data_IF_390938195752
#
_entry.id   IF_390938195752
#
_cell.length_a   1.000
_cell.length_b   1.000
_cell.length_c   1.000
_cell.angle_alpha   90.00
_cell.angle_beta   90.00
_cell.angle_gamma   90.00
#
_symmetry.space_group_name_H-M   'P 1'
#
loop_
_entity.id
_entity.type
_entity.pdbx_description
1 polymer ?
#
# COMPACT_ATOMS: atom_id res chain seq x y z
N UNK A 1 10.61 47.06 -47.00
CA UNK A 1 10.67 47.10 -45.48
C UNK A 1 9.58 46.99 -44.30
N UNK A 2 8.95 45.17 -44.07
CA UNK A 2 8.33 44.88 -43.20
C UNK A 2 9.17 43.71 -42.36
N UNK A 3 10.07 44.01 -41.93
CA UNK A 3 10.66 42.73 -41.28
C UNK A 3 10.10 42.18 -40.01
N UNK A 4 10.20 41.12 -39.50
CA UNK A 4 10.82 40.36 -38.04
C UNK A 4 9.48 40.10 -36.92
N UNK A 5 8.57 39.83 -37.29
CA UNK A 5 7.82 39.63 -35.81
C UNK A 5 6.69 38.26 -36.16
N UNK A 6 7.42 37.12 -36.76
CA UNK A 6 6.82 35.85 -36.77
C UNK A 6 7.36 35.50 -35.54
N UNK A 7 6.83 35.27 -34.28
CA UNK A 7 6.83 34.62 -33.37
C UNK A 7 7.92 33.41 -33.22
N UNK A 8 9.10 34.01 -32.27
CA UNK A 8 10.10 32.92 -32.12
C UNK A 8 9.06 32.27 -30.99
N UNK A 9 8.50 31.24 -31.74
CA UNK A 9 7.65 29.90 -30.64
C UNK A 9 9.01 29.21 -30.25
N UNK A 10 9.41 29.91 -28.82
CA UNK A 10 10.00 29.04 -27.73
C UNK A 10 9.57 27.45 -28.11
N UNK A 11 10.30 26.66 -28.70
CA UNK A 11 10.59 25.34 -28.91
C UNK A 11 10.81 25.13 -27.30
N UNK A 12 10.24 24.54 -26.59
CA UNK A 12 10.89 24.29 -25.21
C UNK A 12 11.83 23.30 -25.33
N UNK A 13 13.28 23.64 -25.03
CA UNK A 13 14.29 23.03 -24.95
C UNK A 13 13.86 21.56 -24.50
N UNK A 14 14.21 20.36 -24.94
CA UNK A 14 14.20 19.10 -25.17
C UNK A 14 15.03 19.43 -23.20
N UNK A 15 14.20 19.24 -21.94
CA UNK A 15 14.61 19.32 -20.80
C UNK A 15 15.23 18.22 -20.66
N UNK A 16 16.59 17.67 -20.88
CA UNK A 16 17.13 16.70 -20.61
C UNK A 16 17.16 16.31 -19.16
N UNK A 17 16.12 15.17 -18.58
CA UNK A 17 15.90 14.30 -17.40
C UNK A 17 17.18 14.59 -16.64
N UNK A 18 17.70 15.24 -15.91
CA UNK A 18 19.01 15.65 -15.14
C UNK A 18 19.30 14.33 -14.51
N UNK A 19 20.27 13.72 -14.62
CA UNK A 19 20.59 12.21 -14.14
C UNK A 19 20.29 12.70 -12.69
N UNK A 20 20.29 13.36 -11.88
CA UNK A 20 19.86 13.62 -10.83
C UNK A 20 18.41 13.09 -10.32
N UNK A 21 18.21 13.99 -11.25
CA UNK A 21 16.18 13.53 -11.05
C UNK A 21 15.32 12.03 -11.17
N UNK A 22 16.52 11.42 -12.16
CA UNK A 22 16.36 10.23 -12.10
C UNK A 22 17.01 9.15 -10.88
N UNK A 23 17.95 9.74 -10.52
CA UNK A 23 18.61 8.64 -9.50
C UNK A 23 17.59 9.11 -7.98
N UNK A 24 17.03 10.73 -7.52
CA UNK A 24 16.47 10.84 -6.44
C UNK A 24 15.00 9.72 -6.21
N UNK A 25 14.55 9.74 -7.76
CA UNK A 25 13.21 9.26 -7.16
C UNK A 25 13.51 7.71 -7.63
N UNK A 26 14.27 7.07 -7.91
CA UNK A 26 15.10 5.35 -7.54
C UNK A 26 15.46 5.72 -5.85
N UNK A 27 15.84 5.98 -5.70
CA UNK A 27 16.55 6.57 -4.11
C UNK A 27 14.63 6.33 -3.33
N UNK A 28 14.11 7.47 -3.42
CA UNK A 28 12.43 7.51 -2.89
C UNK A 28 12.00 6.29 -3.27
N UNK A 29 11.83 5.60 -4.69
CA UNK A 29 11.61 4.39 -4.73
C UNK A 29 12.03 3.18 -3.34
N UNK A 30 13.34 3.64 -3.33
CA UNK A 30 14.15 2.39 -2.82
C UNK A 30 13.64 2.62 -1.24
N UNK A 31 13.30 3.87 -0.54
CA UNK A 31 13.01 3.72 0.36
C UNK A 31 11.76 3.48 0.82
N UNK A 32 10.64 3.97 -0.24
CA UNK A 32 9.29 3.19 0.10
C UNK A 32 9.39 1.80 -0.15
N UNK A 33 9.79 0.93 -0.52
CA UNK A 33 10.37 -0.50 -0.86
C UNK A 33 10.56 -1.54 0.70
N UNK A 34 11.87 -0.01 0.48
CA UNK A 34 12.23 -1.03 2.56
C UNK A 34 11.31 -1.09 3.41
N UNK A 35 10.63 0.05 3.23
CA UNK A 35 9.53 0.21 4.29
C UNK A 35 8.56 -0.61 4.58
N UNK A 36 7.62 -0.85 3.24
CA UNK A 36 6.98 -1.62 2.80
C UNK A 36 7.40 -2.87 3.05
N UNK A 37 8.83 -3.80 2.90
CA UNK A 37 8.94 -4.75 3.35
C UNK A 37 9.27 -5.83 4.77
N UNK A 38 9.80 -3.97 5.62
CA UNK A 38 9.90 -4.50 6.84
C UNK A 38 8.63 -4.93 7.58
N UNK A 39 7.15 -3.57 6.69
CA UNK A 39 6.06 -4.04 7.48
C UNK A 39 5.22 -5.82 6.87
N UNK A 40 5.82 -5.93 5.43
CA UNK A 40 5.37 -7.29 5.01
C UNK A 40 6.04 -8.38 5.78
N UNK A 41 7.63 -8.02 6.31
CA UNK A 41 7.35 -9.14 7.79
C UNK A 41 7.48 -9.10 9.07
N UNK A 42 7.39 -8.02 9.27
CA UNK A 42 6.37 -7.85 10.49
C UNK A 42 5.31 -8.35 10.81
N UNK A 43 3.88 -8.43 9.54
CA UNK A 43 3.14 -8.85 9.53
C UNK A 43 2.56 -10.52 9.18
N UNK A 44 3.84 -10.98 8.53
CA UNK A 44 3.97 -12.07 8.40
C UNK A 44 4.50 -12.88 10.05
N UNK A 45 5.70 -12.18 10.36
CA UNK A 45 5.87 -13.10 11.95
C UNK A 45 4.87 -12.60 12.74
N UNK A 46 3.62 -11.55 13.25
CA UNK A 46 2.42 -11.51 13.81
C UNK A 46 1.46 -12.73 13.22
N UNK A 47 1.88 -13.59 12.02
CA UNK A 47 0.49 -14.52 11.54
C UNK A 47 -0.43 -13.90 10.89
N UNK A 48 -0.60 -12.26 10.86
CA UNK A 48 -1.62 -11.48 10.12
C UNK A 48 -1.38 -11.72 8.57
N UNK A 49 -1.85 -12.61 8.00
CA UNK A 49 -1.94 -13.31 6.26
C UNK A 49 -2.23 -12.25 5.67
N UNK A 50 -4.10 -11.61 6.32
CA UNK A 50 -4.52 -10.17 5.69
C UNK A 50 -3.67 -9.34 5.28
N UNK A 51 -3.03 -8.65 5.91
CA UNK A 51 -2.43 -7.60 6.05
C UNK A 51 -1.32 -7.70 5.58
N UNK A 52 -0.31 -9.11 5.69
CA UNK A 52 0.96 -9.50 4.59
C UNK A 52 0.52 -9.16 3.30
N UNK A 53 -0.66 -10.18 3.00
CA UNK A 53 -1.23 -10.05 1.72
C UNK A 53 -1.49 -9.15 0.89
N UNK A 54 -2.27 -7.99 1.31
CA UNK A 54 -2.41 -6.78 0.93
C UNK A 54 -1.36 -5.84 0.87
N UNK A 55 -0.34 -5.82 1.59
CA UNK A 55 0.88 -5.19 1.62
C UNK A 55 1.83 -5.59 0.67
N UNK A 56 1.62 -7.03 0.46
CA UNK A 56 2.66 -7.25 -0.90
C UNK A 56 2.39 -7.14 -2.41
N UNK A 57 0.73 -7.06 -2.18
CA UNK A 57 0.02 -6.78 -3.64
C UNK A 57 0.27 -5.40 -4.15
N UNK A 58 0.01 -4.25 -3.63
CA UNK A 58 0.56 -2.87 -3.12
C UNK A 58 1.90 -2.79 -3.65
N UNK A 59 2.51 -3.39 -2.71
CA UNK A 59 4.46 -2.99 -3.28
C UNK A 59 4.90 -3.74 -4.46
N UNK A 60 4.23 -4.95 -5.27
CA UNK A 60 4.07 -5.33 -6.49
C UNK A 60 3.58 -4.67 -7.36
N UNK A 61 2.26 -4.21 -7.10
CA UNK A 61 1.52 -3.09 -7.78
C UNK A 61 2.24 -2.04 -8.30
N UNK A 62 2.77 -1.12 -7.00
CA UNK A 62 3.58 0.09 -6.93
C UNK A 62 4.77 0.24 -8.40
N UNK A 63 5.75 -1.06 -7.76
CA UNK A 63 6.43 -1.43 -8.25
C UNK A 63 6.41 -1.85 -9.66
N UNK A 64 5.97 -2.50 -10.21
CA UNK A 64 5.02 -2.90 -11.98
C UNK A 64 4.83 -0.94 -12.62
N UNK A 65 3.86 -0.51 -11.40
CA UNK A 65 3.94 1.06 -12.54
C UNK A 65 4.83 1.53 -12.42
N UNK A 66 5.59 1.48 -11.90
CA UNK A 66 7.00 2.53 -11.40
C UNK A 66 8.11 1.86 -12.79
N UNK A 67 8.15 0.69 -13.03
CA UNK A 67 8.83 -0.08 -13.86
C UNK A 67 8.86 0.33 -15.44
N UNK A 68 7.83 -0.39 -15.54
CA UNK A 68 6.70 -0.45 -16.55
C UNK A 68 6.74 0.56 -17.43
N UNK A 69 7.70 0.95 -18.62
CA UNK A 69 7.32 2.10 -19.54
C UNK A 69 6.16 2.32 -20.12
N UNK A 70 5.11 1.29 -20.63
CA UNK A 70 2.87 1.73 -20.55
C UNK A 70 2.80 2.59 -19.95
N UNK A 71 3.04 2.04 -18.71
CA UNK A 71 2.43 2.64 -17.42
C UNK A 71 2.67 4.18 -16.69
N UNK A 72 3.27 4.73 -18.17
CA UNK A 72 3.72 6.21 -17.43
C UNK A 72 2.67 7.07 -16.87
N UNK A 73 1.26 6.79 -17.52
CA UNK A 73 0.43 8.43 -17.14
C UNK A 73 0.16 7.79 -15.40
N UNK A 74 0.76 6.20 -15.41
CA UNK A 74 -0.25 5.81 -13.49
C UNK A 74 1.32 7.00 -12.88
N UNK A 75 1.92 6.75 -13.36
CA UNK A 75 3.77 7.39 -12.26
C UNK A 75 2.99 8.75 -11.88
N UNK A 76 1.92 8.87 -12.15
CA UNK A 76 1.56 10.63 -11.47
C UNK A 76 0.74 10.44 -10.34
N UNK A 77 -0.12 9.72 -10.57
CA UNK A 77 -1.32 8.49 -10.14
C UNK A 77 -0.84 7.76 -8.83
N UNK A 78 0.44 7.12 -8.97
CA UNK A 78 1.11 6.59 -8.15
C UNK A 78 0.70 6.78 -6.04
N UNK A 79 1.00 8.07 -5.98
CA UNK A 79 0.79 8.27 -4.20
C UNK A 79 -0.36 8.52 -4.43
N UNK A 80 -1.48 8.56 -5.19
CA UNK A 80 -3.15 8.80 -4.98
C UNK A 80 -3.31 7.10 -4.92
N UNK A 81 -2.90 6.30 -6.05
CA UNK A 81 -3.45 5.04 -5.81
C UNK A 81 -2.69 4.11 -4.73
N UNK A 82 -1.86 4.28 -4.14
CA UNK A 82 -0.97 3.76 -3.01
C UNK A 82 -1.98 4.00 -1.82
N UNK A 83 -3.05 5.40 -1.50
CA UNK A 83 -3.60 6.04 -0.75
C UNK A 83 -4.72 5.10 -1.03
N UNK A 84 -6.31 4.81 -2.25
CA UNK A 84 -6.77 4.09 -2.48
C UNK A 84 -7.10 3.25 -2.09
N UNK A 85 -5.87 2.31 -2.68
CA UNK A 85 -5.50 0.79 -2.04
C UNK A 85 -5.43 0.50 -0.56
N UNK A 86 -4.90 1.58 0.43
CA UNK A 86 -4.96 1.33 1.84
C UNK A 86 -6.25 1.69 2.05
N UNK A 87 -6.92 2.89 1.75
CA UNK A 87 -8.02 3.58 2.45
C UNK A 87 -9.24 3.24 2.21
N UNK A 88 -9.29 2.50 0.33
CA UNK A 88 -10.93 2.06 -0.07
C UNK A 88 -10.62 0.67 -0.70
N UNK A 89 -9.65 0.69 -1.13
CA UNK A 89 -10.03 -1.01 -1.90
C UNK A 89 -9.72 -2.22 -0.25
N UNK A 90 -8.69 -1.69 0.70
CA UNK A 90 -8.43 -3.25 2.08
C UNK A 90 -9.46 -2.76 2.85
N UNK A 91 -10.38 -1.72 2.99
CA UNK A 91 -11.86 -2.16 3.64
C UNK A 91 -12.78 -2.75 3.17
N UNK A 92 -12.56 -2.50 1.53
CA UNK A 92 -14.16 -3.21 0.86
C UNK A 92 -13.76 -4.61 0.69
N UNK A 93 -12.50 -5.45 0.56
CA UNK A 93 -12.02 -6.52 0.49
C UNK A 93 -11.89 -7.30 1.81
N UNK A 94 -12.06 -6.58 3.16
CA UNK A 94 -12.06 -7.16 4.26
C UNK A 94 -13.52 -6.94 4.67
N UNK A 95 -14.36 -6.67 4.38
CA UNK A 95 -15.58 -6.43 4.55
C UNK A 95 -16.57 -7.73 3.64
N UNK A 96 -15.83 -7.78 2.92
CA UNK A 96 -16.37 -8.95 2.24
C UNK A 96 -15.71 -10.31 2.64
N UNK A 97 -14.14 -10.33 2.95
CA UNK A 97 -13.84 -11.56 3.71
C UNK A 97 -14.86 -12.00 5.28
N UNK A 98 -15.04 -10.72 6.11
CA UNK A 98 -15.81 -11.13 7.38
C UNK A 98 -17.09 -11.61 6.79
N UNK A 99 -17.80 -11.08 5.98
CA UNK A 99 -19.18 -11.29 5.33
C UNK A 99 -19.41 -13.00 5.14
N UNK A 100 -18.34 -13.76 4.70
CA UNK A 100 -18.16 -15.32 4.54
C UNK A 100 -17.90 -15.96 5.88
N UNK A 101 -17.11 -15.23 6.96
CA UNK A 101 -16.85 -15.91 8.39
C UNK A 101 -17.43 -15.31 9.38
N UNK A 102 -18.23 -15.26 9.16
CA UNK A 102 -19.40 -15.38 10.95
C UNK A 102 -18.67 -14.18 11.80
N UNK A 103 -18.60 -13.21 11.60
CA UNK A 103 -17.57 -12.33 12.49
C UNK A 103 -19.10 -11.80 13.22
N UNK A 104 -19.87 -12.00 13.98
CA UNK A 104 -20.66 -11.64 14.77
C UNK A 104 -20.90 -11.34 16.09
N UNK A 105 -21.40 -10.47 17.03
CA UNK A 105 -21.29 -9.94 18.15
C UNK A 105 -21.05 -11.02 18.91
N UNK A 106 -21.78 -12.27 19.22
CA UNK A 106 -21.59 -13.83 19.80
C UNK A 106 -20.25 -14.75 19.40
N UNK A 107 -19.57 -14.57 18.28
CA UNK A 107 -18.59 -14.98 18.00
C UNK A 107 -16.83 -14.00 17.67
N UNK A 108 -16.70 -13.31 18.65
CA UNK A 108 -15.69 -12.54 18.22
C UNK A 108 -14.09 -13.23 19.03
N UNK A 109 -14.72 -13.99 19.73
CA UNK A 109 -13.68 -14.88 21.10
C UNK A 109 -12.96 -15.76 19.96
N UNK A 110 -11.68 -16.10 19.87
CA UNK A 110 -11.34 -17.02 19.35
C UNK A 110 -11.82 -18.45 20.75
N UNK A 111 -12.09 -19.61 20.13
CA UNK A 111 -11.77 -20.59 21.19
C UNK A 111 -11.32 -20.83 22.13
N UNK A 112 -9.98 -20.68 21.76
CA UNK A 112 -8.77 -20.75 22.78
C UNK A 112 -8.73 -19.65 24.20
N UNK A 113 -9.22 -18.35 23.37
CA UNK A 113 -9.40 -17.25 24.48
C UNK A 113 -10.55 -17.61 25.36
N UNK A 114 -11.66 -18.19 24.60
CA UNK A 114 -13.33 -18.73 25.52
C UNK A 114 -12.64 -19.55 26.79
N UNK A 115 -11.71 -20.62 26.35
CA UNK A 115 -11.28 -21.76 27.49
C UNK A 115 -10.51 -20.52 28.80
N UNK A 116 -9.43 -20.21 28.11
CA UNK A 116 -8.67 -19.39 29.05
C UNK A 116 -9.52 -18.93 29.26
N UNK A 117 -10.48 -17.50 29.51
CA UNK A 117 -11.61 -16.73 30.05
C UNK A 117 -12.50 -17.59 30.92
N UNK A 118 -13.08 -18.88 30.78
CA UNK A 118 -13.60 -19.95 31.83
C UNK A 118 -12.60 -20.35 32.92
N UNK A 119 -11.11 -21.04 32.34
CA UNK A 119 -10.69 -21.21 33.52
C UNK A 119 -10.32 -20.49 34.11
N UNK A 120 -9.90 -19.18 33.98
CA UNK A 120 -9.12 -17.70 34.57
C UNK A 120 -10.73 -17.66 35.15
N UNK A 121 -11.46 -16.65 34.57
CA UNK A 121 -12.73 -16.76 35.55
C UNK A 121 -13.68 -17.22 36.84
N UNK A 122 -13.12 -19.13 36.70
CA UNK A 122 -13.55 -19.64 37.51
C UNK A 122 -12.17 -19.87 38.57
N UNK A 123 -11.11 -19.34 38.98
CA UNK A 123 -9.94 -19.40 39.65
C UNK A 123 -10.47 -18.71 40.49
N UNK A 124 -11.02 -17.23 40.05
CA UNK A 124 -11.13 -15.89 40.88
C UNK A 124 -12.28 -15.71 42.10
N UNK A 125 -13.42 -16.78 41.70
CA UNK A 125 -14.48 -16.91 41.85
C UNK A 125 -14.39 -18.04 43.58
N UNK A 126 -13.51 -18.53 43.67
CA UNK A 126 -13.24 -19.62 44.86
C UNK A 126 -12.20 -18.78 45.78
N UNK A 127 -12.00 -17.38 45.40
CA UNK A 127 -11.29 -17.06 47.17
C UNK A 127 -11.95 -16.30 47.58
#
# INVERSE_FOLDING_TARGET
>A
MTAANVEQRKVGSPQGDSILSTVLKYIALIVVDAFALVLLYTFLYAGNLAFAAVIGIVTAGANIIVLSPPLYPFRWMSPGLILVSLLVVYPIFYTVYTAFTNFGDSHRESKQEVVIRYTTGRQYRFV
#
